data_IF_591902656563
#
_entry.id   IF_591902656563
#
_cell.length_a   1.000
_cell.length_b   1.000
_cell.length_c   1.000
_cell.angle_alpha   90.00
_cell.angle_beta   90.00
_cell.angle_gamma   90.00
#
_symmetry.space_group_name_H-M   'P 1'
#
loop_
_entity.id
_entity.type
_entity.pdbx_description
1 polymer ?
#
# COMPACT_ATOMS: atom_id res chain seq x y z
N UNK A 1 14.54 -11.79 4.06
CA UNK A 1 14.24 -12.52 4.45
C UNK A 1 12.34 -12.18 4.55
N UNK A 2 11.57 -12.88 3.33
CA UNK A 2 10.30 -12.30 3.15
C UNK A 2 9.55 -13.08 3.71
N UNK A 3 8.25 -12.74 4.83
CA UNK A 3 8.19 -13.38 6.09
C UNK A 3 5.94 -13.77 5.32
N UNK A 4 5.89 -12.55 4.49
CA UNK A 4 4.55 -12.93 4.20
C UNK A 4 3.91 -11.94 3.47
N UNK A 5 3.37 -12.12 1.89
CA UNK A 5 2.56 -11.42 1.14
C UNK A 5 1.48 -11.35 0.74
N UNK A 6 0.65 -10.19 1.28
CA UNK A 6 -1.12 -10.72 1.18
C UNK A 6 -1.63 -9.94 0.25
N UNK A 7 -2.24 -10.36 -1.01
CA UNK A 7 -2.94 -9.60 -1.67
C UNK A 7 -4.02 -8.81 -1.32
N UNK A 8 -4.49 -7.75 -0.73
CA UNK A 8 -5.24 -6.57 -0.46
C UNK A 8 -6.21 -6.35 -1.53
N UNK A 9 -5.98 -5.83 -2.49
CA UNK A 9 -6.88 -4.98 -3.33
C UNK A 9 -7.33 -6.56 -4.30
N UNK A 10 -7.88 -7.03 -4.94
CA UNK A 10 -8.96 -8.27 -5.41
C UNK A 10 -9.71 -7.56 -6.60
N UNK A 11 -10.04 -8.01 -7.49
CA UNK A 11 -11.29 -7.34 -9.03
C UNK A 11 -12.54 -7.92 -7.94
N UNK A 12 -13.31 -8.75 -7.07
CA UNK A 12 -14.30 -8.12 -7.05
C UNK A 12 -14.51 -7.42 -5.60
N UNK A 13 -13.36 -7.06 -4.66
CA UNK A 13 -13.62 -6.20 -4.06
C UNK A 13 -12.05 -4.96 -3.76
N UNK A 14 -11.94 -3.86 -4.80
CA UNK A 14 -10.75 -2.77 -4.98
C UNK A 14 -10.72 -2.36 -3.67
N UNK A 15 -9.47 -2.26 -2.98
CA UNK A 15 -8.99 -1.04 -1.92
C UNK A 15 -8.25 -0.40 -2.24
N UNK A 16 -9.09 1.61 -2.05
CA UNK A 16 -8.58 2.41 -2.30
C UNK A 16 -8.22 2.90 -1.03
N UNK A 17 -7.27 4.04 -0.76
CA UNK A 17 -6.81 4.82 0.47
C UNK A 17 -6.38 5.62 -0.39
N UNK A 18 -6.86 6.91 1.03
CA UNK A 18 -6.15 8.56 0.73
C UNK A 18 -4.71 8.20 1.52
N UNK A 19 -4.07 9.06 0.81
CA UNK A 19 -2.40 9.02 1.90
C UNK A 19 -3.13 9.07 3.43
N UNK A 20 -4.18 9.96 4.08
CA UNK A 20 -3.79 10.21 5.04
C UNK A 20 -4.07 8.67 6.27
N UNK A 21 -5.23 8.05 5.53
CA UNK A 21 -5.29 6.77 5.46
C UNK A 21 -4.78 5.18 5.18
N UNK A 22 -3.74 5.51 4.47
CA UNK A 22 -2.87 4.91 4.04
C UNK A 22 -2.32 3.95 5.52
N UNK A 23 -2.36 2.46 5.08
CA UNK A 23 -2.35 1.12 6.31
C UNK A 23 -0.71 1.27 6.83
N UNK A 24 -0.20 1.21 7.87
CA UNK A 24 1.19 0.55 8.19
C UNK A 24 0.61 -0.78 8.53
N UNK A 25 1.83 -1.24 8.01
CA UNK A 25 2.50 -3.07 7.73
C UNK A 25 3.43 -3.37 8.77
N UNK A 26 2.86 -4.26 10.13
CA UNK A 26 3.62 -4.40 11.14
C UNK A 26 4.40 -3.14 11.83
N UNK A 27 3.36 -2.09 12.43
CA UNK A 27 4.18 -0.71 12.92
C UNK A 27 5.38 -0.33 12.34
N UNK A 28 4.93 -0.72 10.78
CA UNK A 28 5.85 0.32 10.39
C UNK A 28 7.10 -0.37 9.89
N UNK A 29 7.37 -1.74 9.95
CA UNK A 29 8.44 -2.55 9.72
C UNK A 29 8.04 -3.39 8.40
N UNK A 30 6.94 -3.32 8.05
CA UNK A 30 6.26 -4.00 6.50
C UNK A 30 6.03 -2.37 5.66
N UNK A 31 5.74 -3.33 4.65
CA UNK A 31 5.61 -2.39 3.84
C UNK A 31 4.36 -3.03 3.20
N UNK A 32 3.36 -1.38 2.81
CA UNK A 32 2.02 -1.75 1.66
C UNK A 32 2.64 -0.81 0.43
N UNK A 33 1.90 -1.76 -0.91
CA UNK A 33 2.54 -1.71 -2.29
C UNK A 33 1.27 -0.88 -2.55
N UNK A 34 1.24 0.31 -3.42
CA UNK A 34 0.19 1.12 -3.49
C UNK A 34 -0.04 1.90 -5.00
N UNK A 35 -0.94 1.60 -5.64
CA UNK A 35 -0.52 1.67 -7.19
C UNK A 35 -1.36 3.30 -7.26
N UNK A 36 -0.54 4.21 -7.94
CA UNK A 36 -0.98 5.51 -7.86
C UNK A 36 -0.89 6.20 -9.29
N UNK A 37 -1.58 7.38 -9.18
CA UNK A 37 -1.71 8.09 -10.28
C UNK A 37 -0.23 8.51 -10.95
N UNK A 38 0.82 8.43 -10.28
CA UNK A 38 2.36 8.89 -9.94
C UNK A 38 3.18 7.38 -9.97
N UNK A 39 2.74 6.09 -10.49
CA UNK A 39 3.29 5.34 -10.57
C UNK A 39 2.52 4.30 -9.27
N UNK A 40 3.60 2.54 -9.10
CA UNK A 40 3.17 1.74 -8.21
C UNK A 40 4.45 2.56 -7.04
N UNK A 41 3.88 2.39 -5.93
CA UNK A 41 4.77 3.09 -4.94
C UNK A 41 4.66 2.41 -3.44
N UNK A 42 5.60 2.52 -2.85
CA UNK A 42 5.37 1.97 -1.25
C UNK A 42 4.69 3.32 -0.45
N UNK A 43 4.02 3.02 0.73
CA UNK A 43 3.32 3.68 1.40
C UNK A 43 4.23 4.67 2.22
N UNK A 44 5.26 4.58 2.39
CA UNK A 44 6.84 6.05 2.81
C UNK A 44 6.49 6.67 0.99
N UNK A 45 6.78 6.34 0.07
CA UNK A 45 7.01 7.25 -0.94
C UNK A 45 5.36 8.34 -1.37
N UNK A 46 4.16 7.00 -1.50
CA UNK A 46 3.18 7.58 -1.31
C UNK A 46 2.81 8.56 -0.47
N UNK A 47 3.45 8.41 0.84
CA UNK A 47 2.76 9.96 1.88
C UNK A 47 3.77 10.78 1.55
N UNK A 48 5.29 10.83 1.42
CA UNK A 48 6.40 11.88 0.83
C UNK A 48 5.55 12.51 -0.20
N UNK A 49 5.12 11.96 -1.35
CA UNK A 49 4.40 12.52 -2.61
C UNK A 49 3.11 13.30 -2.51
N UNK A 50 2.71 12.94 -1.29
CA UNK A 50 1.05 13.41 -0.64
C UNK A 50 -0.11 12.80 -1.64
N UNK A 51 0.12 11.37 -2.12
CA UNK A 51 -0.78 11.07 -2.66
C UNK A 51 -1.42 9.34 -2.80
N UNK A 52 -2.68 9.39 -2.66
CA UNK A 52 -3.30 7.96 -2.53
C UNK A 52 -3.45 7.01 -3.34
N UNK A 53 -4.22 6.14 -3.36
CA UNK A 53 -4.36 4.71 -4.52
C UNK A 53 -5.03 3.37 -3.90
N UNK A 54 -4.59 2.61 -5.32
CA UNK A 54 -5.32 1.27 -4.61
C UNK A 54 -4.13 0.45 -3.83
N UNK A 55 -4.72 -0.17 -2.45
CA UNK A 55 -3.48 -0.63 -2.00
C UNK A 55 -3.56 -2.21 -2.30
N UNK A 56 -2.68 -2.37 -3.36
CA UNK A 56 -2.58 -3.59 -3.98
C UNK A 56 -1.89 -4.89 -3.24
N UNK A 57 -0.62 -5.00 -2.44
CA UNK A 57 -0.74 -6.02 -1.38
C UNK A 57 0.28 -5.29 -0.13
N UNK A 58 0.30 -6.46 0.87
CA UNK A 58 1.34 -5.86 2.14
C UNK A 58 2.67 -6.71 2.20
N UNK A 59 3.45 -6.49 2.30
CA UNK A 59 4.67 -7.48 2.52
C UNK A 59 5.35 -7.47 4.35
N UNK A 60 5.66 -8.14 4.60
CA UNK A 60 6.25 -8.40 5.94
C UNK A 60 7.27 -9.59 5.82
#
# INVERSE_FOLDING_TARGET
MIRSIQRVSKPGRRIYSGVSDLPRVANGLGISIVSTPKGVLSDAEARDLNVGGEVICTVF
#
